data_IF_293950935744
#
_entry.id   IF_293950935744
#
_cell.length_a   1.000
_cell.length_b   1.000
_cell.length_c   1.000
_cell.angle_alpha   90.00
_cell.angle_beta   90.00
_cell.angle_gamma   90.00
#
_symmetry.space_group_name_H-M   'P 1'
#
loop_
_entity.id
_entity.type
_entity.pdbx_description
1 polymer ?
#
# COMPACT_ATOMS: atom_id res chain seq x y z
N UNK A 1 1.45 7.85 -3.34
CA UNK A 1 0.72 7.26 -2.63
C UNK A 1 -0.55 8.10 -2.24
N UNK A 2 -0.04 9.04 -1.31
CA UNK A 2 -1.76 9.78 -0.53
C UNK A 2 -2.66 10.87 -1.42
N UNK A 3 -1.97 10.96 -3.05
CA UNK A 3 -2.94 11.74 -3.38
C UNK A 3 -3.87 10.33 -4.70
N UNK A 4 -3.47 9.65 -4.92
CA UNK A 4 -4.41 8.63 -5.48
C UNK A 4 -4.73 7.39 -4.80
N UNK A 5 -3.84 6.40 -3.98
CA UNK A 5 -4.01 5.84 -3.04
C UNK A 5 -4.69 5.95 -1.43
N UNK A 6 -4.53 6.99 -0.94
CA UNK A 6 -4.79 6.75 0.51
C UNK A 6 -6.02 7.96 0.45
N UNK A 7 -6.84 7.76 -0.45
CA UNK A 7 -7.85 8.17 0.06
C UNK A 7 -9.16 6.44 0.19
N UNK A 8 -8.51 6.04 -0.51
CA UNK A 8 -9.10 4.90 -0.65
C UNK A 8 -8.75 3.38 0.95
N UNK A 9 -7.40 3.90 0.07
CA UNK A 9 -6.40 2.69 1.24
C UNK A 9 -5.70 2.94 2.14
N UNK A 10 -6.09 4.20 3.14
CA UNK A 10 -5.52 5.21 4.16
C UNK A 10 -3.96 4.81 4.10
N UNK A 11 -3.42 6.14 4.69
CA UNK A 11 -1.50 6.15 4.64
C UNK A 11 -1.10 5.28 5.42
N UNK A 12 -1.42 3.97 5.79
CA UNK A 12 -1.28 2.75 6.99
C UNK A 12 -1.07 1.85 6.30
N UNK A 13 -2.21 1.67 4.77
CA UNK A 13 -2.43 0.94 3.72
C UNK A 13 -3.22 -0.14 4.55
N UNK A 14 -3.99 0.61 5.28
CA UNK A 14 -5.24 -0.88 6.47
C UNK A 14 -6.64 -0.94 5.67
N UNK A 15 -6.77 0.07 4.28
CA UNK A 15 -8.01 -0.28 3.40
C UNK A 15 -8.69 0.58 4.03
N UNK A 16 -8.44 2.02 5.39
CA UNK A 16 -10.04 2.44 5.94
C UNK A 16 -9.45 4.19 5.31
N UNK A 17 -9.44 4.06 4.50
CA UNK A 17 -9.29 5.62 3.31
C UNK A 17 -10.54 6.04 3.65
N UNK A 18 -10.90 7.51 3.93
CA UNK A 18 -11.61 8.69 4.00
C UNK A 18 -13.27 8.52 3.01
N UNK A 19 -12.94 7.25 1.86
CA UNK A 19 -13.89 6.92 1.17
C UNK A 19 -14.97 5.67 1.57
N UNK A 20 -14.18 5.50 1.91
CA UNK A 20 -14.73 3.80 2.72
C UNK A 20 -15.75 4.23 3.26
N UNK A 21 -15.11 5.11 4.51
CA UNK A 21 -15.97 5.86 5.71
C UNK A 21 -17.44 6.20 4.72
N UNK A 22 -17.53 6.88 3.58
CA UNK A 22 -18.56 7.01 2.77
C UNK A 22 -19.71 6.38 2.13
N UNK A 23 -19.38 5.00 2.01
CA UNK A 23 -20.12 3.45 1.62
C UNK A 23 -19.37 3.06 0.68
N UNK A 24 -18.04 3.53 0.15
CA UNK A 24 -17.39 2.65 -1.04
C UNK A 24 -16.81 1.59 -0.26
N UNK A 25 -17.07 0.41 -0.93
CA UNK A 25 -16.33 -1.21 -0.55
C UNK A 25 -14.55 -0.52 0.02
N UNK A 26 -14.81 -1.43 1.30
CA UNK A 26 -13.34 -1.44 1.60
C UNK A 26 -12.46 -2.50 0.87
N UNK A 27 -11.23 -1.87 0.57
CA UNK A 27 -9.62 -2.25 -0.14
C UNK A 27 -9.47 -3.36 0.78
N UNK A 28 -8.66 -4.59 0.56
CA UNK A 28 -8.14 -5.61 1.61
C UNK A 28 -7.14 -4.62 2.29
N UNK A 29 -6.65 -5.00 3.27
CA UNK A 29 -5.57 -4.36 4.12
C UNK A 29 -4.23 -4.95 3.36
N UNK A 30 -3.17 -4.07 3.29
CA UNK A 30 -2.40 -4.36 2.62
C UNK A 30 -0.95 -5.55 3.43
N UNK A 31 -1.53 -5.58 4.60
CA UNK A 31 -0.58 -6.39 5.66
C UNK A 31 -0.87 -7.46 5.73
N UNK A 32 -2.04 -8.03 5.11
CA UNK A 32 -1.99 -9.76 5.17
C UNK A 32 -1.43 -10.43 4.35
N UNK A 33 -1.19 -11.49 4.97
CA UNK A 33 -0.46 -12.57 4.32
C UNK A 33 -0.67 -13.00 3.09
N UNK A 34 -1.20 -13.02 2.74
CA UNK A 34 -1.51 -13.00 1.04
C UNK A 34 -1.05 -12.05 -0.61
N UNK A 35 -0.84 -10.68 0.67
CA UNK A 35 -0.66 -9.46 -0.21
C UNK A 35 0.75 -8.68 0.26
N UNK A 36 1.45 -9.65 1.66
CA UNK A 36 2.82 -9.84 1.34
C UNK A 36 3.69 -10.60 0.69
N UNK A 37 3.52 -11.90 0.31
CA UNK A 37 3.45 -12.88 -0.48
C UNK A 37 3.47 -13.00 -1.93
N UNK A 38 2.29 -12.06 -1.95
CA UNK A 38 1.90 -12.11 -3.87
C UNK A 38 2.89 -11.15 -4.80
N UNK A 39 3.89 -11.03 -5.78
CA UNK A 39 4.97 -10.07 -6.35
C UNK A 39 4.69 -8.88 -6.56
N UNK A 40 6.42 -8.03 -6.58
CA UNK A 40 5.74 -6.80 -6.28
C UNK A 40 5.21 -6.17 -7.77
N UNK A 41 5.00 -7.65 -8.78
CA UNK A 41 4.41 -6.91 -10.33
C UNK A 41 3.13 -7.02 -9.86
N UNK A 42 2.08 -7.52 -8.88
CA UNK A 42 0.94 -7.25 -8.62
C UNK A 42 0.01 -6.43 -8.85
N UNK A 43 1.20 -4.96 -7.58
CA UNK A 43 0.57 -4.09 -7.24
C UNK A 43 0.62 -2.98 -8.59
N UNK A 44 1.77 -3.16 -9.25
CA UNK A 44 1.68 -2.42 -10.84
C UNK A 44 0.61 -2.52 -11.45
N UNK A 45 0.58 -4.29 -11.76
CA UNK A 45 -0.52 -4.34 -12.41
C UNK A 45 -1.87 -3.98 -12.28
N UNK A 46 -2.57 -4.26 -10.39
CA UNK A 46 -3.94 -3.93 -10.39
C UNK A 46 -4.35 -2.62 -10.59
N UNK A 47 -2.74 -1.87 -10.52
CA UNK A 47 -2.93 0.23 -10.44
C UNK A 47 -3.04 0.33 -12.17
N UNK A 48 -2.31 -0.20 -13.00
CA UNK A 48 -2.37 -0.41 -14.63
C UNK A 48 -3.92 -0.62 -14.98
N UNK A 49 -4.33 -2.10 -14.35
CA UNK A 49 -5.82 -2.60 -15.31
C UNK A 49 -6.39 -2.38 -14.37
N UNK A 50 -6.83 -2.27 -13.04
CA UNK A 50 -7.78 -2.18 -12.50
C UNK A 50 -8.13 -3.88 -11.30
N UNK A 51 -8.82 -3.74 -10.70
CA UNK A 51 -9.35 -4.83 -10.10
C UNK A 51 -10.20 -5.10 -9.31
N UNK A 52 -11.73 -5.85 -9.25
CA UNK A 52 -12.21 -6.13 -8.41
C UNK A 52 -13.32 -4.37 -8.43
N UNK A 53 -13.29 -3.86 -7.52
CA UNK A 53 -13.90 -2.65 -7.36
C UNK A 53 -13.25 -1.55 -7.66
N UNK A 54 -11.90 -1.56 -7.65
CA UNK A 54 -10.63 -0.53 -7.86
C UNK A 54 -10.10 -0.31 -9.15
N UNK A 55 -10.83 1.33 -9.74
CA UNK A 55 -10.82 1.14 -10.81
C UNK A 55 -8.80 1.60 -11.76
N UNK A 56 -9.00 1.33 -13.14
CA UNK A 56 -7.36 1.85 -13.29
C UNK A 56 -7.23 3.77 -12.68
N UNK A 57 -5.67 3.67 -12.89
CA UNK A 57 -4.91 4.86 -12.46
C UNK A 57 -4.30 5.29 -13.73
N UNK A 58 -4.21 4.02 -14.81
CA UNK A 58 -3.19 4.76 -15.64
C UNK A 58 -3.35 5.78 -16.67
N UNK A 59 -4.40 6.20 -16.71
CA UNK A 59 -4.77 7.61 -17.18
C UNK A 59 -4.03 8.79 -16.44
N UNK A 60 -3.71 8.33 -15.04
CA UNK A 60 -3.60 9.73 -13.97
C UNK A 60 -2.18 9.34 -13.60
N UNK A 61 -1.76 8.47 -13.35
CA UNK A 61 -0.76 7.58 -12.56
C UNK A 61 0.54 7.48 -13.79
N UNK A 62 1.65 8.12 -14.15
CA UNK A 62 2.70 7.67 -14.76
C UNK A 62 3.39 6.44 -14.63
N UNK A 63 3.94 5.59 -15.43
CA UNK A 63 4.44 4.26 -15.43
C UNK A 63 5.07 4.23 -14.52
N UNK A 64 5.97 5.12 -14.30
CA UNK A 64 7.15 5.32 -13.27
C UNK A 64 6.85 5.36 -11.97
N UNK A 65 5.71 6.19 -11.74
CA UNK A 65 4.96 6.57 -10.32
C UNK A 65 4.34 5.23 -10.00
N UNK A 66 3.33 4.54 -10.73
CA UNK A 66 3.32 2.92 -10.52
C UNK A 66 3.98 2.07 -9.72
N UNK A 67 5.14 2.06 -10.53
CA UNK A 67 6.51 1.50 -9.61
C UNK A 67 6.98 1.73 -8.20
N UNK A 68 6.96 3.42 -8.02
CA UNK A 68 7.53 4.03 -6.87
C UNK A 68 6.33 3.98 -5.97
N UNK A 69 4.88 3.55 -6.10
CA UNK A 69 3.56 3.31 -5.66
C UNK A 69 3.53 1.91 -5.06
N UNK A 70 4.46 1.34 -5.74
CA UNK A 70 4.18 -0.48 -5.52
C UNK A 70 5.29 -0.98 -4.66
N UNK A 71 6.32 0.26 -4.92
CA UNK A 71 7.74 -0.03 -3.93
C UNK A 71 7.34 0.90 -2.43
N UNK A 72 6.42 1.56 -2.50
CA UNK A 72 5.94 2.42 -1.32
C UNK A 72 5.11 1.49 -0.79
N UNK A 73 4.15 0.42 -1.05
CA UNK A 73 3.43 -0.30 -0.66
C UNK A 73 3.62 -1.14 -0.28
N UNK A 74 5.02 -1.53 -0.10
CA UNK A 74 6.41 -2.36 0.49
C UNK A 74 6.86 -1.84 1.70
N UNK A 75 7.40 -1.15 1.58
CA UNK A 75 7.74 0.14 2.87
C UNK A 75 6.62 0.17 3.79
N UNK A 76 5.20 0.13 3.52
CA UNK A 76 3.94 -0.17 4.20
C UNK A 76 4.34 -1.26 4.91
N UNK A 77 3.90 -2.17 4.65
CA UNK A 77 3.93 -3.91 4.59
C UNK A 77 5.23 -3.72 5.72
N UNK A 78 6.52 -3.73 5.86
CA UNK A 78 7.40 -3.26 6.30
C UNK A 78 6.97 -2.82 7.85
N UNK A 79 6.60 -1.45 7.15
CA UNK A 79 6.63 -0.54 8.96
C UNK A 79 5.47 -1.02 10.00
N UNK A 80 5.05 -2.23 9.09
CA UNK A 80 3.82 -2.78 10.52
C UNK A 80 4.23 -4.58 10.69
N UNK A 81 5.26 -4.99 10.44
CA UNK A 81 5.75 -6.27 10.54
C UNK A 81 7.34 -6.16 10.57
N UNK A 82 8.00 -5.19 10.51
CA UNK A 82 9.11 -4.56 10.99
C UNK A 82 9.66 -5.60 12.37
N UNK A 83 10.86 -6.56 12.24
CA UNK A 83 11.12 -7.66 13.45
C UNK A 83 12.64 -6.08 13.79
N UNK A 84 12.64 -6.48 15.59
CA UNK A 84 13.47 -5.46 15.85
C UNK A 84 14.76 -5.62 15.40
N UNK A 85 15.61 -6.78 15.21
CA UNK A 85 16.20 -6.69 14.42
C UNK A 85 16.77 -6.55 13.11
N UNK A 86 15.72 -6.26 12.30
CA UNK A 86 15.38 -5.68 10.90
C UNK A 86 15.65 -4.31 10.91
N UNK A 87 15.34 -3.34 11.88
CA UNK A 87 15.05 -1.98 12.30
C UNK A 87 17.04 -1.77 12.29
N UNK A 88 17.13 -0.63 11.48
CA UNK A 88 18.26 0.42 11.55
C UNK A 88 19.51 0.82 13.20
N UNK A 89 20.55 0.55 13.72
CA UNK A 89 20.53 0.84 14.84
C UNK A 89 20.29 1.88 15.38
N UNK A 90 19.79 2.63 14.79
CA UNK A 90 19.62 4.30 15.38
C UNK A 90 17.78 4.04 15.61
N UNK A 91 16.77 3.23 15.08
CA UNK A 91 15.76 2.92 15.51
C UNK A 91 15.65 2.30 16.40
N UNK A 92 16.50 1.50 16.34
CA UNK A 92 16.74 -0.02 17.68
C UNK A 92 16.59 1.32 18.98
N UNK A 93 17.37 1.89 18.87
CA UNK A 93 17.84 3.06 20.04
C UNK A 93 16.78 3.94 20.95
N UNK A 94 15.54 4.48 19.72
CA UNK A 94 14.13 4.56 20.13
C UNK A 94 13.10 3.90 20.29
N UNK A 95 13.11 2.66 20.73
CA UNK A 95 12.27 2.01 21.19
C UNK A 95 12.45 1.57 22.77
N UNK A 96 11.55 1.69 23.57
CA UNK A 96 11.75 1.41 25.02
C UNK A 96 12.40 -0.21 24.97
#
# INVERSE_FOLDING_TARGET
YDIFCAPCHDRTGTGNGMIVKRGLKQPPSYHIDRLREVPIGYFFDVMTNGFGAMYSSAARVPVRDRWAIAAYVRALQFSQDAQFDQLSPEDQRQLP
#
